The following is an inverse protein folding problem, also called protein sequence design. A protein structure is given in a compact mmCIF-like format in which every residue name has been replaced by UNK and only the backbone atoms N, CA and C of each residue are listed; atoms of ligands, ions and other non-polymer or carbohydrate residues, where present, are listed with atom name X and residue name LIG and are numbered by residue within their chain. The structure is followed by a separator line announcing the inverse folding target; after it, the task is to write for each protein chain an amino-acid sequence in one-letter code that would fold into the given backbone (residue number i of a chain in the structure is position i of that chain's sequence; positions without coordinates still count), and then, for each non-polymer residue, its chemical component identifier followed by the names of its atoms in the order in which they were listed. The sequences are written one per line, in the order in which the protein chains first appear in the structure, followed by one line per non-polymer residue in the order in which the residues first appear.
data_IF_596533655455
#
_entry.id   IF_596533655455
#
_cell.length_a   1.000
_cell.length_b   1.000
_cell.length_c   1.000
_cell.angle_alpha   90.00
_cell.angle_beta   90.00
_cell.angle_gamma   90.00
#
_symmetry.space_group_name_H-M   'P 1'
#
loop_
_entity.id
_entity.type
_entity.pdbx_description
1 polymer ?
#
# COMPACT_ATOMS: atom_id res chain seq x y z
N UNK A 1 31.59 -14.39 -9.79
CA UNK A 1 30.67 -13.01 -9.91
C UNK A 1 29.46 -13.61 -10.05
N UNK A 2 28.21 -13.82 -9.71
CA UNK A 2 27.03 -14.25 -9.99
C UNK A 2 25.83 -14.09 -8.95
N UNK A 3 26.38 -14.04 -7.80
CA UNK A 3 25.13 -14.53 -6.97
C UNK A 3 24.16 -13.61 -6.95
N UNK A 4 25.20 -12.01 -7.12
CA UNK A 4 23.99 -11.02 -6.69
C UNK A 4 23.10 -10.14 -7.45
N UNK A 5 23.02 -10.54 -8.99
CA UNK A 5 21.76 -10.58 -9.63
C UNK A 5 21.08 -11.24 -9.60
N UNK A 6 20.98 -12.04 -9.18
CA UNK A 6 19.58 -13.70 -9.01
C UNK A 6 19.03 -13.09 -7.69
N UNK A 7 19.92 -12.49 -6.39
CA UNK A 7 18.97 -11.58 -5.51
C UNK A 7 18.68 -10.08 -5.70
N UNK A 8 18.68 -9.38 -6.99
CA UNK A 8 18.27 -7.88 -7.23
C UNK A 8 16.96 -8.54 -8.40
N UNK A 9 17.45 -9.44 -9.16
CA UNK A 9 16.30 -9.75 -9.82
C UNK A 9 14.67 -10.59 -9.03
N UNK A 10 14.52 -11.27 -7.80
CA UNK A 10 14.10 -11.60 -7.12
C UNK A 10 13.16 -10.34 -6.14
N UNK A 11 14.52 -9.86 -5.38
CA UNK A 11 13.78 -8.53 -4.91
C UNK A 11 12.73 -7.51 -5.87
N UNK A 12 13.45 -7.34 -7.22
CA UNK A 12 12.80 -6.37 -8.31
C UNK A 12 11.37 -7.14 -8.58
N UNK A 13 11.23 -8.33 -8.27
CA UNK A 13 9.87 -8.73 -8.77
C UNK A 13 9.28 -8.93 -7.77
N UNK A 14 9.85 -9.46 -6.28
CA UNK A 14 9.00 -9.55 -4.77
C UNK A 14 8.27 -7.92 -5.08
N UNK A 15 9.43 -6.44 -5.16
CA UNK A 15 8.73 -5.29 -5.06
C UNK A 15 7.41 -5.31 -6.21
N UNK A 16 7.41 -6.08 -7.31
CA UNK A 16 6.73 -5.45 -8.49
C UNK A 16 5.63 -6.52 -7.81
N UNK A 17 5.50 -8.00 -7.29
CA UNK A 17 4.35 -8.40 -6.96
C UNK A 17 3.54 -8.06 -5.88
N UNK A 18 4.70 -7.05 -4.75
CA UNK A 18 4.25 -6.68 -3.55
C UNK A 18 3.54 -5.00 -4.33
N UNK A 19 3.38 -4.49 -5.09
CA UNK A 19 2.94 -3.75 -5.69
C UNK A 19 4.08 -2.14 -5.39
N UNK A 20 5.05 -2.77 -4.54
CA UNK A 20 6.47 -1.90 -3.80
C UNK A 20 6.63 -0.79 -5.52
N UNK A 21 6.12 -0.98 -6.59
CA UNK A 21 6.14 -0.16 -7.17
C UNK A 21 5.38 1.40 -7.20
N UNK A 22 4.43 1.05 -6.50
CA UNK A 22 3.37 2.34 -6.13
C UNK A 22 3.67 3.26 -5.37
N UNK A 23 5.21 3.65 -5.23
CA UNK A 23 5.90 4.46 -4.91
C UNK A 23 6.22 5.72 -5.23
N UNK A 24 5.70 5.76 -6.83
CA UNK A 24 5.26 7.34 -6.97
C UNK A 24 4.18 7.11 -7.95
N UNK A 25 3.17 6.77 -7.30
CA UNK A 25 1.21 7.28 -7.52
C UNK A 25 1.26 8.09 -6.16
N UNK A 26 1.61 9.59 -6.41
CA UNK A 26 1.03 10.84 -5.66
C UNK A 26 -0.19 9.59 -5.19
N UNK A 27 -0.54 9.01 -4.00
CA UNK A 27 -1.80 8.28 -3.72
C UNK A 27 -2.30 9.85 -3.37
N UNK A 28 -3.70 9.82 -4.43
CA UNK A 28 -4.69 11.30 -3.69
C UNK A 28 -5.20 10.88 -2.25
N UNK A 29 -4.61 11.36 -1.33
CA UNK A 29 -5.30 10.95 0.37
C UNK A 29 -7.02 11.20 0.41
N UNK A 30 -7.40 12.68 -0.76
CA UNK A 30 -9.09 12.67 -0.30
C UNK A 30 -9.85 11.27 -1.18
N UNK A 31 -9.21 10.92 -2.30
CA UNK A 31 -10.00 9.31 -2.95
C UNK A 31 -9.32 8.73 -1.72
N UNK A 32 -8.16 8.32 -1.23
CA UNK A 32 -7.90 7.31 -0.19
C UNK A 32 -9.65 7.45 1.11
N UNK A 33 -9.03 8.55 1.33
CA UNK A 33 -10.27 8.74 2.68
C UNK A 33 -11.89 8.53 2.34
N UNK A 34 -12.30 8.81 1.09
CA UNK A 34 -13.54 8.47 0.55
C UNK A 34 -13.75 6.79 0.89
N UNK A 35 -12.45 6.43 -0.30
CA UNK A 35 -13.07 4.47 -0.25
C UNK A 35 -12.73 4.03 1.21
N UNK A 36 -12.15 4.69 2.29
CA UNK A 36 -12.08 4.14 3.18
C UNK A 36 -13.93 4.56 4.22
N UNK A 37 -14.29 5.46 3.83
CA UNK A 37 -15.63 5.51 4.19
C UNK A 37 -16.50 4.71 3.54
N UNK A 38 -16.12 4.31 2.80
CA UNK A 38 -17.08 3.67 1.43
C UNK A 38 -17.00 2.06 2.56
N UNK A 39 -15.41 1.91 1.99
CA UNK A 39 -15.43 0.49 2.83
C UNK A 39 -16.50 0.30 4.07
N UNK A 40 -15.93 1.36 4.70
CA UNK A 40 -16.46 1.59 6.20
C UNK A 40 -18.25 1.00 6.30
N UNK A 41 -18.95 1.97 5.49
CA UNK A 41 -20.64 1.95 5.14
C UNK A 41 -20.91 0.42 4.53
N UNK A 42 -20.13 -0.31 3.82
CA UNK A 42 -20.18 -1.83 3.52
C UNK A 42 -19.90 -2.64 4.38
N UNK A 43 -19.35 -2.41 5.55
CA UNK A 43 -19.45 -3.42 6.85
C UNK A 43 -17.89 -3.68 6.58
N UNK A 44 -16.63 -3.26 5.45
CA UNK A 44 -16.03 -3.93 5.00
C UNK A 44 -14.95 -3.60 6.46
N UNK A 45 -13.68 -4.85 6.90
CA UNK A 45 -12.95 -4.72 7.09
C UNK A 45 -11.71 -3.78 7.44
N UNK A 46 -11.37 -2.23 7.77
CA UNK A 46 -10.35 -1.29 7.51
C UNK A 46 -9.29 -1.29 8.94
N UNK A 47 -7.89 -1.93 8.52
CA UNK A 47 -7.18 -2.10 8.70
C UNK A 47 -5.76 -1.13 8.64
N UNK A 48 -5.19 -0.34 9.32
CA UNK A 48 -3.65 0.37 9.25
C UNK A 48 -2.59 -0.11 10.00
N UNK A 49 -1.78 -0.45 9.48
CA UNK A 49 -0.96 -1.37 10.31
C UNK A 49 0.61 -0.89 9.31
N UNK A 50 1.38 -0.34 10.28
CA UNK A 50 3.29 -0.35 9.57
C UNK A 50 2.90 0.70 7.86
N UNK A 51 2.41 1.49 8.33
CA UNK A 51 1.51 2.55 7.07
C UNK A 51 1.05 1.80 5.93
N UNK A 52 0.63 0.68 6.18
CA UNK A 52 -0.62 -0.20 5.31
C UNK A 52 -1.93 0.45 5.25
N UNK A 53 -2.41 0.84 4.66
CA UNK A 53 -3.56 0.37 4.46
C UNK A 53 -4.47 -0.49 3.73
N UNK A 54 -5.18 -1.41 4.61
CA UNK A 54 -5.76 -3.08 4.33
C UNK A 54 -7.38 -2.68 3.87
N UNK A 55 -8.10 -3.64 3.34
CA UNK A 55 -9.58 -3.22 3.20
C UNK A 55 -9.75 -4.91 3.00
N UNK A 56 -10.29 -5.68 4.04
CA UNK A 56 -10.71 -6.86 3.90
C UNK A 56 -9.66 -7.91 4.29
N UNK A 57 -7.86 -7.40 5.07
CA UNK A 57 -6.54 -7.78 4.83
C UNK A 57 -6.06 -8.12 3.33
N UNK A 58 -6.52 -7.28 2.22
CA UNK A 58 -5.90 -6.73 1.05
C UNK A 58 -5.38 -5.84 0.99
N UNK A 59 -4.24 -5.62 0.67
CA UNK A 59 -3.51 -4.20 0.59
C UNK A 59 -3.65 -2.89 -0.38
N UNK A 60 -4.50 -2.36 0.30
CA UNK A 60 -5.14 -0.94 -1.20
C UNK A 60 -4.61 -0.14 -1.22
N UNK A 61 -3.45 0.48 0.17
CA UNK A 61 -2.64 1.51 0.23
C UNK A 61 -1.77 1.50 0.84
N UNK A 62 -0.52 2.36 0.48
CA UNK A 62 1.00 2.44 1.19
C UNK A 62 0.63 4.24 1.61
N UNK A 63 0.90 4.74 2.77
CA UNK A 63 0.95 5.98 3.24
C UNK A 63 1.70 6.43 2.79
N UNK A 64 2.01 7.91 2.35
CA UNK A 64 3.71 8.56 2.66
C UNK A 64 4.33 8.52 4.37
N UNK A 65 5.21 8.28 4.37
CA UNK A 65 5.63 9.03 5.86
C UNK A 65 5.82 10.43 6.57
N UNK A 66 5.00 10.42 7.59
CA UNK A 66 4.63 11.70 7.41
C UNK A 66 3.35 12.27 7.40
N UNK A 67 2.71 11.39 7.31
CA UNK A 67 0.96 12.06 7.06
C UNK A 67 -0.12 11.55 7.53
N UNK A 68 -0.13 12.21 8.41
CA UNK A 68 -1.80 12.11 9.61
C UNK A 68 -2.71 11.71 8.22
N UNK A 69 -3.82 10.96 8.61
CA UNK A 69 -5.60 11.20 8.44
C UNK A 69 -5.90 12.36 8.54
N UNK A 70 -6.76 13.36 8.07
CA UNK A 70 -7.65 13.80 8.77
C UNK A 70 -8.63 13.00 8.98
N UNK A 71 -9.11 12.77 10.41
CA UNK A 71 -9.74 12.18 10.54
C UNK A 71 -11.27 13.10 11.12
#
# INVERSE_FOLDING_TARGET
MGVGLGVAMMMQQAAQMSGANAQKQQMDMISLQSDMRKAKAEGRTVTVINGCVYFDYQLVAQLPPNQDFPM
#
